data_IF_575931497273
#
_entry.id   IF_575931497273
#
_cell.length_a   1.000
_cell.length_b   1.000
_cell.length_c   1.000
_cell.angle_alpha   90.00
_cell.angle_beta   90.00
_cell.angle_gamma   90.00
#
_symmetry.space_group_name_H-M   'P 1'
#
loop_
_entity.id
_entity.type
_entity.pdbx_description
1 polymer ?
#
# COMPACT_ATOMS: atom_id res chain seq x y z
N UNK A 1 -4.74 7.76 13.31
CA UNK A 1 -5.09 7.51 14.55
C UNK A 1 -4.57 8.56 15.23
N UNK A 2 -3.40 8.62 15.77
CA UNK A 2 -2.67 9.48 16.36
C UNK A 2 -2.54 10.86 15.99
N UNK A 3 -2.65 11.06 15.10
CA UNK A 3 -2.01 12.62 14.17
C UNK A 3 -3.75 13.27 14.13
N UNK A 4 -4.95 12.40 14.02
CA UNK A 4 -6.19 12.87 14.46
C UNK A 4 -6.81 13.44 15.26
N UNK A 5 -6.00 12.68 16.49
CA UNK A 5 -6.45 13.38 17.87
C UNK A 5 -5.77 13.95 18.73
N UNK A 6 -4.60 14.74 18.07
CA UNK A 6 -3.65 15.72 18.43
C UNK A 6 -3.16 16.33 16.78
N UNK A 7 -3.83 17.11 16.70
CA UNK A 7 -3.79 17.97 15.50
C UNK A 7 -3.43 19.19 15.41
N UNK A 8 -3.64 20.02 16.68
CA UNK A 8 -3.24 20.88 17.02
C UNK A 8 -1.40 20.79 18.02
N UNK A 9 -1.26 19.18 17.99
CA UNK A 9 -0.05 19.12 17.85
C UNK A 9 1.04 19.23 16.67
N UNK A 10 0.66 19.66 15.50
CA UNK A 10 0.88 19.73 14.28
C UNK A 10 0.76 21.02 13.39
N UNK A 11 1.91 21.96 12.95
CA UNK A 11 2.08 22.82 12.66
C UNK A 11 2.48 22.61 10.98
N UNK A 12 1.04 22.80 10.14
CA UNK A 12 0.94 22.86 8.99
C UNK A 12 1.77 24.14 8.18
N UNK A 13 2.60 24.43 7.52
CA UNK A 13 3.31 25.93 6.58
C UNK A 13 3.02 25.51 5.10
N UNK A 14 2.08 25.86 4.75
CA UNK A 14 1.49 25.99 3.17
C UNK A 14 2.21 26.55 2.57
N UNK A 15 2.78 25.84 1.25
CA UNK A 15 3.75 27.15 0.59
C UNK A 15 4.92 26.57 0.63
N UNK A 16 5.68 26.03 1.45
CA UNK A 16 6.53 24.97 1.56
C UNK A 16 7.12 23.77 1.50
N UNK A 17 6.92 24.12 0.01
CA UNK A 17 7.15 22.61 -0.84
C UNK A 17 8.45 21.69 -0.79
N UNK A 18 9.57 22.02 -0.70
CA UNK A 18 11.04 21.37 -0.44
C UNK A 18 12.01 22.12 0.83
N UNK A 19 12.77 21.55 0.39
CA UNK A 19 14.12 22.13 1.75
C UNK A 19 14.70 23.40 1.63
N UNK A 20 14.48 23.46 0.23
CA UNK A 20 14.80 25.18 0.07
C UNK A 20 13.85 26.15 0.02
N UNK A 21 13.09 25.79 0.03
CA UNK A 21 11.74 26.83 0.61
C UNK A 21 11.48 26.89 2.37
N UNK A 22 11.89 25.67 2.76
CA UNK A 22 12.23 25.89 3.93
C UNK A 22 12.95 26.60 4.34
N UNK A 23 14.37 26.16 3.70
CA UNK A 23 15.73 27.43 4.45
C UNK A 23 15.72 28.73 3.78
N UNK A 24 14.91 28.85 2.84
CA UNK A 24 14.58 30.45 2.46
C UNK A 24 13.50 30.88 3.91
N UNK A 25 12.34 30.30 4.30
CA UNK A 25 11.68 30.72 5.23
C UNK A 25 12.18 30.82 6.81
N UNK A 26 13.00 30.39 7.08
CA UNK A 26 13.49 30.08 8.17
C UNK A 26 14.85 31.05 7.74
N UNK A 27 15.40 31.50 7.23
CA UNK A 27 16.35 32.39 7.08
C UNK A 27 16.14 33.87 7.04
N UNK A 28 14.76 34.15 6.48
CA UNK A 28 14.19 35.47 5.76
C UNK A 28 13.03 35.67 6.75
N UNK A 29 12.09 34.72 6.97
CA UNK A 29 10.69 34.80 7.08
C UNK A 29 10.16 34.55 8.98
N UNK A 30 10.60 33.26 9.05
CA UNK A 30 10.76 33.37 10.34
C UNK A 30 11.02 34.20 11.95
N UNK A 31 12.11 34.97 11.13
CA UNK A 31 12.00 36.55 12.03
C UNK A 31 13.42 35.55 13.47
N UNK A 32 13.71 34.53 12.78
CA UNK A 32 15.49 34.27 13.40
C UNK A 32 16.52 35.41 13.35
N UNK A 33 16.62 35.60 12.33
CA UNK A 33 17.77 36.96 11.40
C UNK A 33 16.87 38.14 10.89
N UNK A 34 18.07 39.03 11.16
CA UNK A 34 17.47 40.23 10.75
C UNK A 34 17.91 40.46 9.18
N UNK A 35 17.76 40.79 8.62
CA UNK A 35 17.77 41.81 7.03
C UNK A 35 19.32 42.18 7.49
N UNK A 36 19.54 42.84 8.18
CA UNK A 36 20.80 43.46 8.09
C UNK A 36 22.20 42.57 9.03
N UNK A 37 21.36 41.18 9.62
CA UNK A 37 22.42 40.48 9.94
C UNK A 37 22.87 39.10 8.88
N UNK A 38 21.77 39.13 7.93
CA UNK A 38 22.08 38.17 6.81
C UNK A 38 22.74 39.11 5.44
N UNK A 39 22.10 40.37 5.82
CA UNK A 39 23.11 41.07 4.51
C UNK A 39 23.54 41.10 3.44
N UNK A 40 25.18 40.68 3.28
CA UNK A 40 25.53 39.78 1.74
C UNK A 40 25.93 38.93 1.55
N UNK A 41 25.16 38.00 2.69
CA UNK A 41 26.03 36.70 3.25
C UNK A 41 24.36 35.82 2.25
N UNK A 42 23.79 36.22 2.38
CA UNK A 42 22.19 35.92 1.84
C UNK A 42 22.37 35.59 0.32
N UNK A 43 23.08 35.80 -0.26
CA UNK A 43 23.33 35.07 -1.33
C UNK A 43 24.65 33.72 -1.54
N UNK A 44 24.80 33.54 -0.67
CA UNK A 44 26.18 32.37 -0.28
C UNK A 44 25.11 31.13 0.53
N UNK A 45 24.04 31.85 0.82
CA UNK A 45 23.83 30.72 2.21
C UNK A 45 22.76 29.47 0.79
N UNK A 46 23.39 28.01 1.64
CA UNK A 46 22.99 26.97 0.76
C UNK A 46 21.47 26.23 1.16
N UNK A 47 20.71 27.00 0.60
CA UNK A 47 19.10 26.98 1.23
C UNK A 47 18.35 25.64 1.48
N UNK A 48 18.79 24.57 0.56
CA UNK A 48 18.45 23.56 0.90
C UNK A 48 18.89 22.50 1.50
N UNK A 49 20.15 23.16 1.74
CA UNK A 49 21.44 22.22 3.01
C UNK A 49 20.74 22.60 4.22
N UNK A 50 20.46 24.13 4.59
CA UNK A 50 20.10 24.78 5.91
C UNK A 50 18.26 24.37 6.35
N UNK A 51 17.64 24.34 4.84
CA UNK A 51 15.94 23.44 4.93
C UNK A 51 16.17 22.16 5.73
N UNK A 52 17.09 21.51 5.34
CA UNK A 52 17.31 19.54 5.44
C UNK A 52 17.67 19.79 6.92
N UNK A 53 18.55 20.66 7.19
CA UNK A 53 19.12 20.35 8.41
C UNK A 53 17.91 21.12 9.72
N UNK A 54 17.42 21.79 9.41
CA UNK A 54 15.66 21.93 10.03
C UNK A 54 15.14 20.63 9.82
N UNK A 55 14.34 20.42 9.25
CA UNK A 55 13.44 19.59 8.64
C UNK A 55 14.17 18.36 9.70
N UNK A 56 15.17 18.09 9.40
CA UNK A 56 15.96 16.29 10.48
C UNK A 56 15.48 17.37 12.30
N UNK A 57 15.89 18.07 12.24
CA UNK A 57 16.23 18.65 13.69
C UNK A 57 14.71 18.72 14.17
N UNK A 58 13.44 19.23 13.07
CA UNK A 58 12.08 19.75 13.79
C UNK A 58 11.34 17.92 13.83
N UNK A 59 11.94 16.95 12.55
CA UNK A 59 11.56 15.71 12.12
C UNK A 59 10.14 16.12 11.57
N UNK A 60 10.22 17.19 10.55
CA UNK A 60 9.29 17.24 9.96
C UNK A 60 9.15 16.62 8.56
N UNK A 61 7.54 16.83 7.67
CA UNK A 61 7.42 16.24 6.82
C UNK A 61 7.12 17.30 5.69
N UNK A 62 7.64 16.96 4.00
CA UNK A 62 6.96 18.07 3.09
C UNK A 62 5.69 16.91 2.51
N UNK A 63 4.47 17.53 2.79
CA UNK A 63 3.15 17.19 2.21
C UNK A 63 3.01 17.74 0.69
N UNK A 64 1.80 16.89 -0.15
CA UNK A 64 1.30 18.16 -1.13
C UNK A 64 0.70 19.49 -0.94
N UNK A 65 0.23 19.60 1.11
CA UNK A 65 -0.61 20.71 1.37
C UNK A 65 0.85 21.35 1.91
N UNK A 66 1.57 21.41 1.86
CA UNK A 66 3.46 21.74 2.45
C UNK A 66 3.82 21.09 3.66
N UNK A 67 5.03 22.00 4.62
CA UNK A 67 5.54 21.70 5.36
C UNK A 67 4.87 21.39 7.23
N UNK A 68 4.70 20.04 7.35
CA UNK A 68 4.29 19.66 8.70
C UNK A 68 5.28 19.42 9.72
N UNK A 69 5.44 19.74 10.74
CA UNK A 69 6.34 19.65 11.89
C UNK A 69 5.50 19.50 13.52
N UNK A 70 5.63 18.56 14.10
CA UNK A 70 5.51 18.56 15.34
C UNK A 70 5.60 19.89 16.53
N UNK A 71 4.42 20.36 16.76
CA UNK A 71 4.08 21.99 17.47
C UNK A 71 4.67 21.68 18.24
N UNK A 72 4.16 20.47 19.38
CA UNK A 72 4.10 20.36 20.78
C UNK A 72 4.48 18.79 21.18
N UNK A 73 5.30 18.44 21.43
CA UNK A 73 5.44 16.71 21.84
C UNK A 73 4.81 15.93 23.08
N UNK A 74 4.23 16.48 23.82
CA UNK A 74 2.46 16.25 24.17
C UNK A 74 1.73 16.50 23.60
N UNK A 75 1.76 14.78 23.37
CA UNK A 75 0.11 14.32 22.97
C UNK A 75 -1.08 14.22 24.05
N UNK A 76 -1.56 14.78 23.85
CA UNK A 76 -2.95 14.93 24.78
C UNK A 76 -4.09 13.48 25.50
N UNK A 77 -3.81 13.01 23.86
CA UNK A 77 -4.55 11.91 23.57
C UNK A 77 -3.55 10.50 22.52
N UNK A 78 -2.65 9.32 23.57
CA UNK A 78 -2.45 8.55 23.04
C UNK A 78 -3.47 6.86 22.55
N UNK A 79 -3.53 6.60 21.07
CA UNK A 79 -4.18 5.57 20.92
C UNK A 79 -3.61 4.02 21.47
N UNK A 80 -4.28 3.73 22.27
CA UNK A 80 -3.36 2.45 22.35
C UNK A 80 -3.66 1.20 21.89
N UNK A 81 -4.49 1.41 21.24
CA UNK A 81 -4.91 0.14 19.91
C UNK A 81 -6.06 -0.30 20.29
N UNK A 82 -7.15 0.41 21.54
CA UNK A 82 -8.65 -0.16 21.38
C UNK A 82 -9.65 0.70 20.90
N UNK A 83 -10.54 0.32 19.77
CA UNK A 83 -11.30 1.08 19.11
C UNK A 83 -12.49 1.88 19.97
N UNK A 84 -12.55 1.89 21.23
CA UNK A 84 -13.19 2.45 21.93
C UNK A 84 -12.90 3.35 22.80
N UNK A 85 -11.34 3.92 22.67
CA UNK A 85 -10.83 5.44 22.95
C UNK A 85 -10.49 6.14 21.95
N UNK A 86 -11.27 5.55 20.50
CA UNK A 86 -11.81 6.33 19.19
C UNK A 86 -13.06 7.13 20.00
N UNK A 87 -12.97 8.66 20.14
CA UNK A 87 -14.36 9.52 19.97
C UNK A 87 -15.30 9.11 18.97
N UNK A 88 -16.37 9.16 19.16
CA UNK A 88 -17.60 8.39 18.33
C UNK A 88 -17.14 9.38 17.25
N UNK A 89 -17.50 10.78 16.76
CA UNK A 89 -17.26 11.86 16.14
C UNK A 89 -15.96 11.42 14.97
N UNK A 90 -14.79 10.55 15.38
CA UNK A 90 -14.09 10.62 14.70
C UNK A 90 -13.83 8.90 14.00
N UNK A 91 -14.57 8.00 15.06
CA UNK A 91 -14.71 6.74 14.46
C UNK A 91 -15.56 6.83 13.10
N UNK A 92 -15.02 6.86 12.04
CA UNK A 92 -15.55 6.08 10.61
C UNK A 92 -16.03 4.93 11.14
N UNK A 93 -17.02 5.07 11.84
CA UNK A 93 -18.23 4.09 12.19
C UNK A 93 -18.75 4.61 10.49
N UNK A 94 -18.77 4.15 9.28
CA UNK A 94 -19.82 3.81 8.74
C UNK A 94 -21.30 3.43 9.58
N UNK A 95 -21.79 4.21 10.11
CA UNK A 95 -23.43 3.89 10.05
C UNK A 95 -23.96 2.91 9.00
N UNK A 96 -23.15 1.76 8.22
CA UNK A 96 -23.26 0.63 8.49
C UNK A 96 -22.80 -0.01 9.02
N UNK A 97 -23.98 -0.27 9.87
CA UNK A 97 -23.61 -2.16 11.03
C UNK A 97 -22.11 -1.91 9.76
N UNK A 98 -21.38 -2.78 11.35
CA UNK A 98 -20.49 -3.70 10.27
C UNK A 98 -21.29 -4.69 10.18
N UNK A 99 -21.76 -4.72 8.06
CA UNK A 99 -22.17 -5.43 7.70
C UNK A 99 -21.10 -6.41 7.97
N UNK A 100 -20.74 -7.33 8.95
CA UNK A 100 -20.59 -9.06 8.17
C UNK A 100 -21.34 -8.80 6.84
N UNK A 101 -20.11 -8.28 6.17
CA UNK A 101 -20.41 -8.81 4.86
C UNK A 101 -20.14 -10.42 5.40
N UNK A 102 -21.07 -10.73 5.32
CA UNK A 102 -21.43 -12.47 4.94
C UNK A 102 -21.43 -12.28 3.47
N UNK A 103 -20.76 -11.69 3.00
CA UNK A 103 -20.91 -11.64 1.30
C UNK A 103 -19.60 -12.37 1.16
N UNK A 104 -19.64 -13.79 0.94
CA UNK A 104 -19.22 -14.58 0.19
C UNK A 104 -18.80 -14.58 -1.48
N UNK A 105 -17.47 -14.48 -1.74
CA UNK A 105 -17.54 -14.76 -2.91
C UNK A 105 -16.85 -15.48 -3.83
N UNK A 106 -17.32 -16.29 -4.80
CA UNK A 106 -16.68 -17.30 -5.74
C UNK A 106 -15.30 -16.81 -6.59
N UNK A 107 -14.77 -17.48 -5.80
CA UNK A 107 -13.12 -17.18 -6.53
C UNK A 107 -12.83 -18.73 -6.73
N UNK A 108 -11.30 -18.29 -7.95
CA UNK A 108 -11.12 -19.76 -8.80
C UNK A 108 -9.56 -19.94 -8.27
N UNK A 109 -9.03 -21.04 -7.03
CA UNK A 109 -8.04 -21.73 -6.31
C UNK A 109 -7.20 -22.03 -7.29
N UNK A 110 -5.99 -21.59 -7.60
CA UNK A 110 -4.66 -22.20 -8.19
C UNK A 110 -3.94 -22.53 -7.07
N UNK A 111 -3.51 -23.98 -6.90
CA UNK A 111 -2.76 -24.65 -5.92
C UNK A 111 -1.14 -25.21 -6.99
N UNK A 112 -0.38 -24.87 -6.27
CA UNK A 112 1.04 -25.56 -7.24
C UNK A 112 0.67 -27.23 -7.48
N UNK A 113 0.48 -27.32 -8.63
CA UNK A 113 0.86 -28.34 -8.99
C UNK A 113 -0.70 -29.50 -9.03
N UNK A 114 -1.55 -28.41 -8.63
CA UNK A 114 -3.21 -28.91 -8.82
C UNK A 114 -3.99 -28.18 -9.87
N UNK A 115 -4.98 -28.63 -10.30
CA UNK A 115 -5.81 -28.46 -11.15
C UNK A 115 -6.56 -27.37 -10.44
N UNK A 116 -7.09 -26.17 -10.98
CA UNK A 116 -7.69 -25.10 -10.19
C UNK A 116 -9.43 -25.58 -9.94
N UNK A 117 -9.76 -24.88 -8.46
CA UNK A 117 -11.13 -25.16 -8.47
C UNK A 117 -11.61 -24.25 -7.65
N UNK A 118 -12.73 -24.19 -8.05
CA UNK A 118 -14.07 -22.67 -7.84
C UNK A 118 -14.23 -22.99 -6.10
N UNK A 119 -13.97 -21.76 -5.25
CA UNK A 119 -14.09 -21.95 -3.69
C UNK A 119 -15.01 -20.51 -3.34
N UNK A 120 -16.05 -20.75 -2.62
CA UNK A 120 -16.98 -19.56 -1.87
C UNK A 120 -15.73 -18.88 -0.46
N UNK A 121 -15.31 -18.12 -0.52
CA UNK A 121 -14.95 -17.69 0.88
C UNK A 121 -15.27 -15.94 1.29
N UNK A 122 -14.97 -15.84 2.33
CA UNK A 122 -15.47 -14.30 2.88
C UNK A 122 -14.49 -13.35 1.99
N UNK A 123 -15.52 -12.56 1.67
CA UNK A 123 -14.58 -11.02 1.23
C UNK A 123 -13.23 -10.56 1.44
N UNK A 124 -13.24 -10.50 2.93
CA UNK A 124 -12.64 -9.73 4.13
C UNK A 124 -11.14 -10.02 3.78
N UNK A 125 -10.59 -8.92 3.80
CA UNK A 125 -9.05 -9.58 3.77
C UNK A 125 -8.07 -10.77 4.57
N UNK A 126 -8.71 -11.12 5.90
CA UNK A 126 -8.36 -11.72 6.30
C UNK A 126 -8.32 -13.30 5.91
N UNK A 127 -9.43 -13.41 5.22
CA UNK A 127 -10.03 -14.33 4.47
C UNK A 127 -9.19 -14.46 3.06
N UNK A 128 -8.31 -13.53 2.47
CA UNK A 128 -7.73 -13.91 1.47
C UNK A 128 -6.36 -13.82 1.59
N UNK A 129 -5.80 -13.63 3.30
CA UNK A 129 -4.40 -13.77 3.33
C UNK A 129 -4.55 -14.71 3.89
N UNK A 130 -5.53 -15.70 4.49
CA UNK A 130 -5.89 -17.42 5.09
C UNK A 130 -5.62 -18.05 3.31
N UNK A 131 -5.79 -17.77 2.45
CA UNK A 131 -6.32 -18.54 1.23
C UNK A 131 -4.52 -18.45 0.83
N UNK A 132 -4.16 -17.70 0.76
CA UNK A 132 -2.89 -17.11 0.24
C UNK A 132 -1.70 -18.02 1.13
N UNK A 133 -1.99 -17.70 2.47
CA UNK A 133 -0.70 -18.22 3.14
C UNK A 133 0.00 -17.02 3.71
N UNK A 134 -0.39 -15.45 3.78
CA UNK A 134 0.06 -14.69 3.64
C UNK A 134 -0.15 -13.19 3.73
N UNK A 135 0.80 -12.18 3.71
CA UNK A 135 0.06 -10.84 2.98
C UNK A 135 -0.02 -10.96 1.08
N UNK A 136 -1.19 -10.33 1.10
CA UNK A 136 -1.66 -10.43 -0.15
C UNK A 136 -1.02 -9.42 -1.12
N UNK A 137 -0.77 -9.99 -2.27
CA UNK A 137 -0.55 -8.69 -3.40
C UNK A 137 -1.72 -9.07 -4.47
N UNK A 138 -1.69 -8.01 -5.26
CA UNK A 138 -2.95 -7.90 -6.69
C UNK A 138 -2.29 -7.53 -7.72
N UNK A 139 -2.21 -8.54 -8.52
CA UNK A 139 -1.69 -7.99 -9.69
C UNK A 139 -2.48 -8.47 -11.07
N UNK A 140 -2.06 -7.27 -11.80
CA UNK A 140 -3.40 -7.37 -12.86
C UNK A 140 -3.03 -7.38 -14.06
N UNK A 141 -2.79 -8.96 -14.88
CA UNK A 141 -2.34 -9.51 -15.79
C UNK A 141 -3.08 -9.46 -17.07
N UNK A 142 -4.40 -9.06 -16.70
CA UNK A 142 -5.12 -9.37 -18.12
C UNK A 142 -6.53 -8.58 -18.73
N UNK A 143 -6.77 -8.16 -19.45
CA UNK A 143 -7.70 -7.12 -19.82
C UNK A 143 -8.85 -7.37 -19.22
N UNK A 144 -9.24 -8.61 -18.54
CA UNK A 144 -10.57 -8.96 -18.47
C UNK A 144 -10.63 -8.21 -16.65
N UNK A 145 -12.28 -7.68 -16.82
CA UNK A 145 -12.03 -7.04 -14.80
C UNK A 145 -11.82 -8.12 -14.00
N UNK A 146 -10.34 -8.73 -13.54
CA UNK A 146 -9.55 -9.68 -12.45
C UNK A 146 -8.48 -9.38 -12.53
N UNK A 147 -8.68 -9.69 -10.71
CA UNK A 147 -7.48 -9.90 -10.10
C UNK A 147 -6.17 -10.71 -10.10
N UNK A 148 -5.44 -11.38 -10.29
CA UNK A 148 -5.03 -12.84 -9.18
C UNK A 148 -4.10 -11.88 -7.36
N UNK A 149 -4.90 -12.55 -6.68
CA UNK A 149 -4.39 -12.50 -5.49
C UNK A 149 -3.34 -13.80 -5.06
N UNK A 150 -1.90 -13.38 -4.66
CA UNK A 150 -1.13 -14.19 -4.53
C UNK A 150 -0.46 -13.35 -3.35
N UNK A 151 0.73 -14.48 -2.57
CA UNK A 151 1.35 -13.91 -1.54
C UNK A 151 2.64 -13.14 -1.69
N UNK A 152 2.37 -12.15 -0.98
CA UNK A 152 3.07 -10.83 -1.44
C UNK A 152 4.94 -11.83 -1.20
N UNK A 153 4.89 -12.07 -0.46
CA UNK A 153 6.53 -12.78 0.21
C UNK A 153 6.89 -13.90 -0.44
N UNK A 154 5.64 -14.83 -1.48
CA UNK A 154 5.66 -15.76 -1.80
C UNK A 154 7.02 -16.63 -2.32
N UNK A 155 8.05 -15.63 -3.23
CA UNK A 155 9.28 -15.77 -3.56
C UNK A 155 10.56 -15.94 -2.88
N UNK A 156 10.03 -14.98 -1.67
CA UNK A 156 11.18 -14.74 -0.60
C UNK A 156 10.87 -16.02 0.34
N UNK A 157 9.88 -16.48 0.68
CA UNK A 157 9.92 -17.91 1.34
C UNK A 157 9.97 -18.55 0.91
N UNK A 158 10.31 -18.51 -0.29
CA UNK A 158 10.92 -19.85 -1.34
C UNK A 158 9.80 -20.70 -1.36
N UNK A 159 8.10 -20.58 -1.23
CA UNK A 159 7.02 -21.50 -1.83
C UNK A 159 7.81 -21.87 -2.85
N UNK A 160 6.60 -22.88 -3.32
CA UNK A 160 6.33 -23.75 -4.58
C UNK A 160 6.31 -22.57 -5.91
N UNK A 161 6.86 -22.63 -6.61
CA UNK A 161 6.41 -22.08 -8.02
C UNK A 161 4.97 -22.64 -9.23
N UNK A 162 4.23 -21.50 -8.79
CA UNK A 162 3.20 -22.35 -9.23
C UNK A 162 2.71 -22.38 -11.12
N UNK A 163 2.27 -20.78 -11.42
CA UNK A 163 2.42 -20.54 -12.69
C UNK A 163 3.09 -19.58 -13.50
N UNK A 164 3.18 -19.99 -14.68
CA UNK A 164 3.99 -18.69 -15.05
C UNK A 164 3.14 -17.46 -16.02
N UNK A 165 3.33 -16.24 -15.56
CA UNK A 165 2.59 -15.17 -16.37
C UNK A 165 3.20 -15.19 -17.76
N UNK A 166 2.87 -14.72 -18.93
CA UNK A 166 2.85 -14.63 -19.74
C UNK A 166 2.92 -13.63 -20.33
N UNK A 167 3.57 -13.14 -21.48
CA UNK A 167 2.97 -11.62 -22.50
C UNK A 167 2.34 -12.50 -23.29
N UNK A 168 2.18 -10.77 -24.45
CA UNK A 168 1.44 -11.12 -25.72
C UNK A 168 2.34 -12.16 -26.66
N UNK A 169 3.59 -12.21 -26.72
CA UNK A 169 4.21 -13.08 -27.28
C UNK A 169 4.46 -14.69 -26.95
N UNK A 170 4.10 -14.91 -25.63
CA UNK A 170 4.05 -15.82 -25.36
C UNK A 170 5.24 -15.93 -24.02
N UNK A 171 6.30 -14.91 -23.95
CA UNK A 171 7.39 -14.95 -23.00
C UNK A 171 7.16 -15.19 -21.63
N UNK A 172 7.53 -15.58 -20.70
CA UNK A 172 7.53 -15.60 -19.48
C UNK A 172 8.38 -14.41 -18.89
N UNK A 173 7.25 -13.29 -18.13
CA UNK A 173 8.10 -12.27 -17.92
C UNK A 173 7.93 -11.91 -16.22
N UNK A 174 7.19 -13.33 -15.53
CA UNK A 174 6.99 -13.99 -14.16
C UNK A 174 6.54 -15.01 -13.71
N UNK A 175 6.64 -15.46 -12.54
CA UNK A 175 6.34 -16.87 -11.90
C UNK A 175 5.74 -16.50 -10.47
N UNK A 176 4.04 -16.95 -10.30
CA UNK A 176 3.55 -17.06 -9.13
C UNK A 176 4.31 -17.75 -8.46
N UNK A 177 4.33 -17.56 -7.07
CA UNK A 177 5.05 -18.31 -5.98
C UNK A 177 3.83 -19.13 -5.06
N UNK A 178 3.60 -20.32 -4.45
CA UNK A 178 2.03 -20.21 -3.55
C UNK A 178 0.91 -20.45 -4.11
N UNK A 179 0.25 -20.59 -3.34
CA UNK A 179 -1.18 -20.91 -3.63
C UNK A 179 -1.48 -19.02 -4.17
N UNK A 180 -2.31 -18.83 -5.00
CA UNK A 180 -2.96 -17.89 -5.85
C UNK A 180 -4.61 -18.38 -5.51
N UNK A 181 -5.49 -17.03 -6.03
CA UNK A 181 -6.90 -16.94 -6.35
C UNK A 181 -6.75 -16.10 -7.63
N UNK A 182 -7.64 -16.26 -8.06
CA UNK A 182 -8.24 -15.40 -9.20
C UNK A 182 -9.18 -14.71 -8.58
N UNK A 183 -9.88 -13.65 -8.80
CA UNK A 183 -11.06 -12.64 -7.88
C UNK A 183 -11.71 -11.84 -8.90
N UNK A 184 -13.11 -11.43 -9.00
CA UNK A 184 -13.47 -10.46 -9.95
C UNK A 184 -13.43 -9.39 -9.53
N UNK A 185 -13.58 -8.22 -9.74
CA UNK A 185 -13.30 -6.91 -9.84
C UNK A 185 -14.41 -6.18 -10.21
N UNK A 186 -15.36 -5.19 -8.69
CA UNK A 186 -16.14 -4.50 -8.56
C UNK A 186 -15.61 -2.96 -8.78
N UNK A 187 -16.99 -1.94 -8.53
CA UNK A 187 -16.00 -0.38 -8.45
C UNK A 187 -15.18 -0.31 -7.46
N UNK A 188 -14.89 -0.96 -6.46
CA UNK A 188 -14.95 -0.66 -4.88
C UNK A 188 -13.67 -1.82 -4.45
N UNK A 189 -14.06 -2.91 -4.94
CA UNK A 189 -13.42 -4.34 -4.12
C UNK A 189 -13.41 -5.23 -5.11
N UNK A 190 -12.72 -6.38 -4.69
CA UNK A 190 -12.77 -7.81 -5.09
C UNK A 190 -14.64 -8.47 -4.95
N UNK A 191 -14.55 -9.17 -5.98
CA UNK A 191 -15.91 -9.46 -5.62
C UNK A 191 -15.86 -11.15 -6.85
N UNK A 192 -17.09 -11.64 -6.80
CA UNK A 192 -17.39 -12.75 -7.00
C UNK A 192 -17.09 -13.13 -8.76
N UNK A 193 -16.19 -13.77 -8.71
CA UNK A 193 -15.74 -14.43 -10.56
C UNK A 193 -17.70 -14.60 -11.55
N UNK A 194 -17.92 -14.42 -12.36
CA UNK A 194 -19.07 -14.58 -13.08
C UNK A 194 -18.85 -16.03 -13.68
N UNK A 195 -19.54 -16.79 -14.02
CA UNK A 195 -19.74 -17.81 -14.86
C UNK A 195 -18.80 -18.07 -15.95
N UNK A 196 -18.56 -17.23 -16.75
CA UNK A 196 -17.65 -17.04 -17.91
C UNK A 196 -16.13 -16.45 -17.69
N UNK A 197 -16.11 -16.29 -16.92
CA UNK A 197 -14.46 -15.68 -16.08
C UNK A 197 -13.83 -17.04 -15.07
N UNK A 198 -14.94 -18.06 -14.65
CA UNK A 198 -14.48 -19.31 -13.80
C UNK A 198 -14.41 -19.95 -15.19
N UNK A 199 -15.01 -20.00 -16.19
CA UNK A 199 -14.70 -21.48 -17.07
C UNK A 199 -13.46 -20.82 -17.75
N UNK A 200 -13.18 -19.38 -18.02
CA UNK A 200 -12.04 -19.36 -18.69
C UNK A 200 -10.96 -19.22 -18.03
N UNK A 201 -10.70 -18.92 -16.63
CA UNK A 201 -9.28 -18.70 -15.96
C UNK A 201 -9.42 -20.92 -15.47
N UNK A 202 -9.95 -21.12 -15.44
CA UNK A 202 -10.60 -22.32 -15.01
C UNK A 202 -9.40 -23.87 -16.04
N UNK A 203 -9.62 -23.24 -17.58
CA UNK A 203 -9.10 -23.80 -18.64
C UNK A 203 -8.15 -23.49 -18.87
N UNK A 204 -7.45 -21.68 -18.38
CA UNK A 204 -5.93 -21.35 -18.56
C UNK A 204 -5.51 -21.53 -17.67
N UNK A 205 -5.66 -22.22 -16.42
CA UNK A 205 -4.62 -22.57 -15.36
C UNK A 205 -4.94 -23.88 -15.29
N UNK A 206 -5.71 -24.82 -16.26
CA UNK A 206 -5.70 -26.06 -16.12
C UNK A 206 -4.65 -27.24 -15.81
N UNK A 207 -3.78 -26.61 -16.69
CA UNK A 207 -2.22 -27.80 -16.61
C UNK A 207 -1.23 -27.20 -15.74
N UNK A 208 -1.03 -27.59 -14.44
CA UNK A 208 -0.06 -27.71 -13.99
C UNK A 208 1.62 -27.10 -14.29
N UNK A 209 1.56 -26.61 -13.95
CA UNK A 209 3.46 -26.14 -14.71
C UNK A 209 4.76 -26.84 -13.93
N UNK A 210 5.53 -26.84 -13.91
CA UNK A 210 6.82 -27.35 -14.10
C UNK A 210 8.02 -27.11 -14.04
N UNK A 211 8.82 -26.35 -13.16
CA UNK A 211 9.57 -25.12 -13.01
C UNK A 211 10.95 -26.41 -12.75
N UNK A 212 12.15 -25.85 -13.58
CA UNK A 212 13.45 -26.42 -13.31
C UNK A 212 14.48 -25.42 -13.51
N UNK A 213 15.39 -25.57 -12.30
CA UNK A 213 16.12 -24.61 -12.46
C UNK A 213 17.30 -25.07 -13.45
N UNK A 214 17.72 -24.50 -14.06
CA UNK A 214 19.02 -24.62 -14.88
C UNK A 214 20.24 -23.70 -14.62
N UNK A 215 21.06 -23.86 -13.73
CA UNK A 215 22.13 -22.95 -13.68
C UNK A 215 21.63 -21.59 -12.73
N UNK A 216 20.78 -20.53 -13.49
CA UNK A 216 20.42 -19.34 -12.89
C UNK A 216 19.54 -18.89 -13.71
N UNK A 217 18.62 -19.37 -14.88
CA UNK A 217 17.82 -19.38 -15.08
C UNK A 217 16.62 -20.70 -14.75
N UNK A 218 15.59 -20.29 -14.49
CA UNK A 218 14.45 -20.74 -14.31
C UNK A 218 13.63 -21.35 -15.74
N UNK A 219 13.19 -22.43 -16.46
CA UNK A 219 12.57 -23.18 -17.35
C UNK A 219 11.88 -24.09 -16.95
#
# INVERSE_FOLDING_TARGET
INLTFNLDCYDIMPGINDESDLGYYYAHEAGIYSEKDLGPLANYIDYERYGRDIAMDEQGRFTDEGYVRVASERWDRQFNGELDDIPDEYRITGSGEAAEHDSTIAVLIVEPGKEPYVKEIDSGLESLQHEVGGYIEAIYPYEDPVALVCNEEGKLEGLPLNRALRDEDGDIYDIVAGTFMVVGLTDDSFGSLTVEQMQKFSDHFKVPEQFVKLGDKIV
#
